data_IF_564819309347
#
_entry.id   IF_564819309347
#
_cell.length_a   1.000
_cell.length_b   1.000
_cell.length_c   1.000
_cell.angle_alpha   90.00
_cell.angle_beta   90.00
_cell.angle_gamma   90.00
#
_symmetry.space_group_name_H-M   'P 1'
#
loop_
_entity.id
_entity.type
_entity.pdbx_description
1 polymer ?
#
# COMPACT_ATOMS: atom_id res chain seq x y z
N UNK A 1 9.95 10.76 12.67
CA UNK A 1 8.81 10.37 11.59
C UNK A 1 9.52 9.46 10.30
N UNK A 2 10.51 10.18 9.93
CA UNK A 2 10.95 9.38 8.90
C UNK A 2 11.47 7.90 8.42
N UNK A 3 11.81 7.52 9.62
CA UNK A 3 12.27 5.92 10.19
C UNK A 3 11.08 4.70 9.68
N UNK A 4 9.75 5.19 9.62
CA UNK A 4 8.63 4.53 9.66
C UNK A 4 8.14 4.67 8.29
N UNK A 5 8.18 5.81 7.63
CA UNK A 5 7.69 5.81 6.16
C UNK A 5 8.51 5.13 5.37
N UNK A 6 10.10 5.41 5.69
CA UNK A 6 11.13 4.58 4.55
C UNK A 6 10.95 2.92 4.65
N UNK A 7 10.08 2.56 5.31
CA UNK A 7 9.83 1.29 5.35
C UNK A 7 8.59 0.57 4.61
N UNK A 8 7.43 1.28 4.70
CA UNK A 8 6.23 1.43 3.81
C UNK A 8 6.97 1.78 2.47
N UNK A 9 6.47 0.47 1.65
CA UNK A 9 7.03 0.64 0.43
C UNK A 9 6.44 1.96 -0.96
N UNK A 10 4.98 2.58 -0.04
CA UNK A 10 4.80 3.64 -0.78
C UNK A 10 5.45 5.14 0.09
N UNK A 11 6.97 5.04 0.75
CA UNK A 11 6.83 6.15 1.53
C UNK A 11 6.68 6.88 2.24
N UNK A 12 5.31 6.86 2.61
CA UNK A 12 4.41 7.17 3.28
C UNK A 12 3.32 6.68 4.49
N UNK A 13 2.93 7.84 5.45
CA UNK A 13 2.04 6.76 6.75
C UNK A 13 0.61 6.66 5.74
N UNK A 14 0.32 5.80 6.16
CA UNK A 14 -1.64 5.53 5.58
C UNK A 14 -2.12 6.73 5.97
N UNK A 15 -3.07 7.25 5.80
CA UNK A 15 -4.37 8.17 6.41
C UNK A 15 -5.34 7.66 6.40
N UNK A 16 -6.39 8.04 7.01
CA UNK A 16 -7.39 7.70 7.64
C UNK A 16 -8.25 7.21 6.55
N UNK A 17 -8.10 8.28 5.27
CA UNK A 17 -9.11 7.75 3.84
C UNK A 17 -8.49 6.68 3.27
N UNK A 18 -7.34 6.20 3.33
CA UNK A 18 -7.07 5.08 2.77
C UNK A 18 -7.98 4.24 3.14
N UNK A 19 -7.68 3.73 4.36
CA UNK A 19 -9.19 2.75 4.84
C UNK A 19 -10.49 2.94 4.63
N UNK A 20 -11.14 4.18 4.42
CA UNK A 20 -12.50 4.74 4.50
C UNK A 20 -12.63 4.38 2.75
N UNK A 21 -11.83 4.95 1.99
CA UNK A 21 -11.94 4.34 1.06
C UNK A 21 -11.95 2.87 -0.01
N UNK A 22 -11.06 1.93 0.78
CA UNK A 22 -11.12 0.72 0.30
C UNK A 22 -12.55 -0.13 0.93
N UNK A 23 -12.76 0.42 2.06
CA UNK A 23 -14.18 -0.14 2.35
C UNK A 23 -15.40 0.73 2.27
N UNK A 24 -15.16 1.69 1.68
CA UNK A 24 -16.37 2.27 0.29
C UNK A 24 -16.46 1.03 -0.82
N UNK A 25 -15.13 0.87 -1.65
CA UNK A 25 -14.97 -0.20 -2.55
C UNK A 25 -15.82 -1.39 -2.13
N UNK A 26 -15.21 -2.12 -1.11
CA UNK A 26 -16.00 -3.22 -0.46
C UNK A 26 -17.49 -2.85 -0.22
N UNK A 27 -18.26 -1.86 0.39
CA UNK A 27 -19.36 -1.47 0.32
C UNK A 27 -19.76 -1.14 -0.80
N UNK A 28 -20.13 -1.40 -2.11
CA UNK A 28 -20.38 -0.80 -3.01
C UNK A 28 -20.50 -2.11 -4.05
N UNK A 29 -21.82 -1.91 -4.96
CA UNK A 29 -22.15 -2.75 -6.03
C UNK A 29 -20.85 -3.13 -6.78
N UNK A 30 -19.68 -2.64 -6.59
CA UNK A 30 -18.35 -2.84 -7.76
C UNK A 30 -18.04 -3.62 -6.64
N UNK A 31 -18.11 -4.51 -5.95
CA UNK A 31 -17.79 -5.16 -4.41
C UNK A 31 -18.44 -6.74 -4.90
N UNK A 32 -19.29 -6.69 -5.22
CA UNK A 32 -21.03 -7.69 -5.23
C UNK A 32 -20.70 -8.86 -5.08
N UNK A 33 -19.37 -9.46 -5.90
CA UNK A 33 -18.92 -10.54 -6.11
C UNK A 33 -17.53 -11.04 -5.25
N UNK A 34 -17.29 -10.24 -4.83
CA UNK A 34 -15.71 -10.34 -4.03
C UNK A 34 -16.21 -10.53 -2.34
N UNK A 35 -15.66 -11.85 -2.32
CA UNK A 35 -15.89 -12.36 -1.18
C UNK A 35 -15.10 -13.51 -0.22
N UNK A 36 -14.20 -13.78 0.90
CA UNK A 36 -13.73 -14.43 1.41
C UNK A 36 -12.10 -14.11 1.25
N UNK A 37 -12.27 -12.41 0.78
CA UNK A 37 -10.82 -11.94 0.43
C UNK A 37 -10.20 -11.28 1.59
N UNK A 38 -8.76 -10.95 2.14
CA UNK A 38 -8.27 -10.32 2.77
C UNK A 38 -7.90 -9.13 1.82
N UNK A 39 -8.30 -7.80 1.88
CA UNK A 39 -7.60 -6.85 1.13
C UNK A 39 -6.48 -5.59 2.37
N UNK A 40 -5.36 -5.94 2.28
CA UNK A 40 -4.55 -5.28 2.58
C UNK A 40 -4.71 -3.71 2.32
N UNK A 41 -4.59 -2.44 3.35
CA UNK A 41 -4.45 -1.37 3.21
C UNK A 41 -3.38 -0.86 4.04
N UNK A 42 -1.80 -1.16 3.83
CA UNK A 42 -0.82 -0.69 4.40
C UNK A 42 0.36 0.03 3.77
N UNK A 43 -0.09 0.36 2.34
CA UNK A 43 1.05 0.63 1.41
C UNK A 43 2.06 -0.34 0.81
N UNK A 44 1.73 -1.79 0.86
CA UNK A 44 2.43 -2.51 0.86
C UNK A 44 3.74 -3.31 1.88
N UNK A 45 3.31 -2.81 3.11
CA UNK A 45 3.99 -3.26 4.13
C UNK A 45 4.13 -4.80 4.16
N UNK A 46 3.16 -5.35 4.04
CA UNK A 46 3.03 -7.16 4.09
C UNK A 46 3.78 -7.62 2.97
N UNK A 47 3.90 -7.04 1.98
CA UNK A 47 4.56 -7.84 0.87
C UNK A 47 6.05 -7.31 0.55
N UNK A 48 6.21 -6.32 1.46
CA UNK A 48 7.66 -6.01 1.38
C UNK A 48 9.12 -6.63 2.35
N UNK A 49 8.92 -7.82 3.10
CA UNK A 49 9.59 -8.80 3.02
C UNK A 49 10.91 -8.85 3.41
N UNK A 50 11.64 -7.34 3.74
CA UNK A 50 13.14 -7.47 4.05
C UNK A 50 12.97 -6.18 5.07
N UNK A 51 14.15 -5.88 5.92
CA UNK A 51 13.88 -5.09 7.02
C UNK A 51 14.61 -4.02 6.64
N UNK A 52 14.83 -3.75 5.63
CA UNK A 52 15.33 -2.44 4.94
C UNK A 52 14.80 -1.33 4.33
N UNK A 53 15.32 -0.14 3.81
CA UNK A 53 14.21 0.95 3.78
C UNK A 53 13.31 0.69 2.29
N UNK A 54 12.12 0.18 2.12
CA UNK A 54 11.74 0.00 1.19
C UNK A 54 10.88 1.19 0.36
N UNK A 55 11.07 2.31 0.52
CA UNK A 55 10.49 3.21 -0.39
C UNK A 55 11.97 3.80 -1.08
N UNK A 56 13.23 3.43 -1.06
CA UNK A 56 14.23 3.72 -1.35
C UNK A 56 14.65 2.89 -2.65
N UNK A 57 13.96 1.43 -2.33
CA UNK A 57 13.69 0.76 -3.47
C UNK A 57 12.75 1.07 -4.49
N UNK A 58 11.83 1.45 -3.76
CA UNK A 58 10.41 1.74 -4.85
C UNK A 58 10.96 2.92 -5.92
N UNK A 59 11.39 3.60 -5.40
CA UNK A 59 11.89 4.87 -5.90
C UNK A 59 12.90 4.20 -7.60
N UNK A 60 13.46 3.42 -6.68
CA UNK A 60 14.34 2.85 -7.95
C UNK A 60 13.80 2.20 -9.14
N UNK A 61 12.94 1.52 -8.64
CA UNK A 61 12.24 0.22 -9.62
C UNK A 61 11.22 1.22 -10.31
N UNK A 62 10.56 2.07 -9.95
CA UNK A 62 9.52 3.24 -10.57
C UNK A 62 10.45 3.87 -11.46
N UNK A 63 11.37 4.55 -11.07
CA UNK A 63 12.23 5.40 -12.09
C UNK A 63 12.76 4.86 -13.00
N UNK A 64 13.34 3.45 -13.20
CA UNK A 64 13.19 2.80 -13.89
C UNK A 64 12.19 2.42 -15.15
N UNK A 65 11.14 2.19 -14.55
CA UNK A 65 9.49 1.60 -15.69
C UNK A 65 9.11 3.25 -16.29
N UNK A 66 9.32 4.09 -15.92
CA UNK A 66 9.30 5.43 -16.48
C UNK A 66 9.95 5.80 -17.95
N UNK A 67 11.17 4.98 -18.34
CA UNK A 67 11.57 5.35 -19.58
C UNK A 67 11.31 4.39 -20.37
#
# INVERSE_FOLDING_TARGET
LTAIGRRIPMGRMGRPEDVADASFFLASSDASYINGSILYVDGGWTSFGDAGNASELYDECFAEAAG
#
